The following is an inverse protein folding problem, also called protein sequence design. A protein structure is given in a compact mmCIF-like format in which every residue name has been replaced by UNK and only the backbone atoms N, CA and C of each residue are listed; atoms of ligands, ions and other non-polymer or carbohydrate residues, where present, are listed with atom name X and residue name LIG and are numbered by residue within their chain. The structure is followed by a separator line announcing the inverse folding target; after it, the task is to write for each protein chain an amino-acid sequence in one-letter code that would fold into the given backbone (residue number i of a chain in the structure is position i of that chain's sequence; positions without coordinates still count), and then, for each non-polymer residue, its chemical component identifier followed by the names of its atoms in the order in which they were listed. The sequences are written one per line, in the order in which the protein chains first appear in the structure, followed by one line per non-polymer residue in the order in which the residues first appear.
data_IF_421889513283
#
_entry.id   IF_421889513283
#
_cell.length_a   1.000
_cell.length_b   1.000
_cell.length_c   1.000
_cell.angle_alpha   90.00
_cell.angle_beta   90.00
_cell.angle_gamma   90.00
#
_symmetry.space_group_name_H-M   'P 1'
#
loop_
_entity.id
_entity.type
_entity.pdbx_description
1 polymer ?
#
# COMPACT_ATOMS: atom_id res chain seq x y z
N UNK A 1 24.13 -28.30 -30.99
CA UNK A 1 22.79 -27.55 -30.93
C UNK A 1 21.72 -28.52 -30.43
N UNK A 2 22.44 -29.51 -29.34
CA UNK A 2 21.67 -30.97 -28.13
C UNK A 2 21.63 -30.52 -26.85
N UNK A 3 22.33 -29.60 -26.43
CA UNK A 3 22.13 -29.23 -24.92
C UNK A 3 20.63 -28.72 -24.72
N UNK A 4 19.69 -27.71 -25.50
CA UNK A 4 18.76 -27.37 -25.57
C UNK A 4 17.62 -28.34 -25.81
N UNK A 5 17.28 -29.39 -26.22
CA UNK A 5 16.65 -30.02 -26.35
C UNK A 5 16.41 -31.14 -25.19
N UNK A 6 17.63 -31.74 -24.56
CA UNK A 6 17.98 -32.17 -23.33
C UNK A 6 17.64 -30.99 -22.47
N UNK A 7 17.13 -30.05 -22.06
CA UNK A 7 16.78 -29.29 -20.96
C UNK A 7 15.16 -29.52 -21.51
N UNK A 8 15.02 -29.25 -22.41
CA UNK A 8 13.26 -29.53 -21.95
C UNK A 8 12.71 -30.52 -22.22
N UNK A 9 13.39 -32.34 -22.50
CA UNK A 9 13.00 -33.63 -21.96
C UNK A 9 12.99 -33.21 -20.56
N UNK A 10 13.70 -32.48 -19.82
CA UNK A 10 13.67 -32.84 -18.36
C UNK A 10 12.54 -32.00 -17.50
N UNK A 11 12.38 -31.33 -18.05
CA UNK A 11 11.29 -30.04 -17.36
C UNK A 11 9.77 -30.95 -17.86
N UNK A 12 9.71 -30.96 -18.84
CA UNK A 12 8.64 -32.15 -19.04
C UNK A 12 8.60 -33.66 -18.37
N UNK A 13 9.11 -34.35 -17.76
CA UNK A 13 9.08 -35.57 -16.70
C UNK A 13 9.08 -35.09 -15.61
N UNK A 14 9.55 -34.05 -15.28
CA UNK A 14 9.56 -33.09 -13.73
C UNK A 14 7.43 -32.39 -13.48
N UNK A 15 6.94 -32.29 -14.44
CA UNK A 15 5.88 -31.69 -14.17
C UNK A 15 4.50 -33.44 -13.99
N UNK A 16 5.28 -34.49 -15.06
CA UNK A 16 3.91 -35.74 -14.79
C UNK A 16 4.10 -36.13 -13.08
N UNK A 17 5.00 -35.99 -12.52
CA UNK A 17 5.69 -36.49 -11.17
C UNK A 17 4.05 -35.91 -10.11
N UNK A 18 3.29 -34.77 -10.76
CA UNK A 18 2.61 -33.85 -9.29
C UNK A 18 0.98 -34.38 -8.99
N UNK A 19 0.68 -35.13 -9.67
CA UNK A 19 -0.70 -35.56 -10.11
C UNK A 19 -1.32 -36.48 -9.36
N UNK A 20 -0.62 -36.98 -8.42
CA UNK A 20 -1.18 -38.18 -7.77
C UNK A 20 -1.37 -38.17 -5.83
N UNK A 21 -2.41 -37.83 -5.51
CA UNK A 21 -2.91 -37.83 -4.03
C UNK A 21 -3.71 -36.77 -3.67
N UNK A 22 -5.20 -37.00 -4.18
CA UNK A 22 -6.26 -36.32 -2.61
C UNK A 22 -6.89 -37.87 -2.71
N UNK A 23 -7.06 -38.71 -1.72
CA UNK A 23 -8.27 -39.45 -1.49
C UNK A 23 -8.91 -38.96 -0.30
N UNK A 24 -10.40 -39.16 -0.63
CA UNK A 24 -11.05 -38.40 0.62
C UNK A 24 -11.42 -39.05 1.63
N UNK A 25 -11.29 -38.26 2.72
CA UNK A 25 -11.63 -38.15 4.08
C UNK A 25 -13.05 -37.88 4.19
N UNK A 26 -14.01 -39.00 5.11
CA UNK A 26 -15.07 -39.34 4.99
C UNK A 26 -15.71 -38.05 6.25
N UNK A 27 -16.74 -37.32 5.81
CA UNK A 27 -17.30 -36.88 7.21
C UNK A 27 -17.63 -37.55 8.43
N UNK A 28 -17.37 -37.33 9.29
CA UNK A 28 -17.30 -38.03 10.48
C UNK A 28 -18.89 -37.01 11.54
N UNK A 29 -20.13 -37.74 12.30
CA UNK A 29 -20.64 -37.24 12.49
C UNK A 29 -20.62 -35.94 13.33
N UNK A 30 -21.10 -34.72 13.46
CA UNK A 30 -20.54 -33.30 13.95
C UNK A 30 -21.67 -33.39 15.10
N UNK A 31 -20.38 -32.45 16.09
CA UNK A 31 -20.78 -32.39 17.17
C UNK A 31 -22.39 -31.30 17.08
N UNK A 32 -23.06 -31.56 18.40
CA UNK A 32 -24.62 -31.33 18.84
C UNK A 32 -23.94 -29.54 19.12
N UNK A 33 -24.91 -28.56 18.59
CA UNK A 33 -25.09 -27.49 19.00
C UNK A 33 -25.28 -27.41 20.38
N UNK A 34 -24.60 -26.69 21.07
CA UNK A 34 -24.34 -25.91 22.64
C UNK A 34 -25.19 -24.76 21.93
N UNK A 35 -26.01 -24.52 22.96
CA UNK A 35 -26.94 -23.06 23.10
C UNK A 35 -25.87 -21.98 23.55
N UNK A 36 -26.09 -21.07 22.60
CA UNK A 36 -25.80 -19.53 23.07
C UNK A 36 -24.94 -19.06 24.25
N UNK A 37 -23.81 -18.57 23.20
CA UNK A 37 -23.08 -17.78 24.12
C UNK A 37 -23.34 -16.22 23.14
N UNK A 38 -24.28 -14.95 23.25
CA UNK A 38 -24.94 -14.04 22.79
C UNK A 38 -23.06 -13.63 22.74
N UNK A 39 -22.18 -13.39 21.79
CA UNK A 39 -21.08 -12.11 21.66
C UNK A 39 -22.11 -11.24 21.35
N UNK A 40 -21.93 -10.47 22.52
CA UNK A 40 -22.23 -8.97 22.34
C UNK A 40 -21.42 -8.21 21.24
N UNK A 41 -21.23 -8.28 19.70
CA UNK A 41 -20.51 -7.69 18.41
C UNK A 41 -20.33 -6.12 19.50
N UNK A 42 -19.18 -5.76 19.83
CA UNK A 42 -18.74 -4.53 19.69
C UNK A 42 -18.34 -3.93 18.82
N UNK A 43 -19.40 -3.35 17.86
CA UNK A 43 -18.57 -2.56 16.65
C UNK A 43 -17.88 -1.90 16.57
N UNK A 44 -17.07 -1.79 16.05
CA UNK A 44 -15.54 -0.91 15.97
C UNK A 44 -16.24 0.33 15.88
N UNK A 45 -15.60 1.27 16.41
CA UNK A 45 -16.00 3.10 16.64
C UNK A 45 -16.25 3.89 15.18
N UNK A 46 -17.31 3.39 14.69
CA UNK A 46 -17.66 4.02 13.48
C UNK A 46 -16.90 5.64 13.70
N UNK A 47 -15.95 5.76 12.62
CA UNK A 47 -15.28 7.11 12.59
C UNK A 47 -16.64 7.86 11.73
N UNK A 48 -16.49 8.53 12.75
CA UNK A 48 -17.88 9.42 11.87
C UNK A 48 -17.19 10.20 10.52
N UNK A 49 -17.38 10.25 10.14
CA UNK A 49 -16.95 10.94 8.46
C UNK A 49 -17.30 12.59 9.04
N UNK A 50 -16.07 13.00 9.83
CA UNK A 50 -16.41 14.40 9.72
C UNK A 50 -16.24 15.44 8.70
N UNK A 51 -17.81 15.98 8.21
CA UNK A 51 -18.21 16.58 7.01
C UNK A 51 -16.98 17.69 6.87
N UNK A 52 -16.24 17.70 6.40
CA UNK A 52 -15.08 19.17 6.10
C UNK A 52 -15.64 19.95 5.89
N UNK A 53 -15.70 21.37 6.37
CA UNK A 53 -16.60 22.92 6.31
C UNK A 53 -15.95 23.08 4.52
N UNK A 54 -16.78 23.54 3.93
CA UNK A 54 -16.72 23.72 2.09
C UNK A 54 -15.67 25.10 2.37
N UNK A 55 -14.47 24.36 2.55
CA UNK A 55 -13.21 25.53 2.37
C UNK A 55 -11.82 24.41 2.35
N UNK A 56 -11.40 24.87 1.40
CA UNK A 56 -9.69 24.33 1.33
C UNK A 56 -9.67 22.88 1.03
N UNK A 57 -9.95 22.06 0.41
CA UNK A 57 -9.80 20.59 0.00
C UNK A 57 -8.26 20.05 -0.16
N UNK A 58 -7.33 21.78 -0.19
CA UNK A 58 -5.61 21.25 0.02
C UNK A 58 -5.28 21.50 1.74
N UNK A 59 -6.30 21.17 2.59
CA UNK A 59 -5.14 21.53 3.88
C UNK A 59 -4.89 20.44 4.47
N UNK A 60 -4.10 20.64 5.27
CA UNK A 60 -3.12 19.92 5.79
C UNK A 60 -3.57 18.82 7.28
N UNK A 61 -3.66 17.97 7.32
CA UNK A 61 -4.24 17.46 9.18
C UNK A 61 -2.95 16.64 9.54
N UNK A 62 -3.57 16.41 11.18
CA UNK A 62 -2.19 15.66 11.89
C UNK A 62 -1.64 14.57 11.43
N UNK A 63 -0.34 13.91 11.34
CA UNK A 63 0.09 12.75 10.66
C UNK A 63 0.76 12.09 12.03
N UNK A 64 0.51 10.29 12.01
CA UNK A 64 0.97 9.83 13.22
C UNK A 64 2.15 9.68 13.33
N UNK A 65 2.90 9.20 14.45
CA UNK A 65 4.21 8.69 15.25
C UNK A 65 4.35 6.92 14.79
N UNK A 66 5.19 6.71 13.66
CA UNK A 66 5.26 5.26 14.12
C UNK A 66 6.47 5.35 14.88
N UNK A 67 5.91 3.76 15.76
CA UNK A 67 6.85 3.06 16.53
C UNK A 67 8.62 3.42 16.08
N UNK A 68 9.31 3.90 16.82
CA UNK A 68 10.70 3.39 16.38
C UNK A 68 11.51 2.32 15.59
N UNK A 69 10.70 1.17 16.20
CA UNK A 69 10.89 -0.29 16.37
C UNK A 69 10.42 -0.35 14.64
N UNK A 70 9.82 0.51 13.98
CA UNK A 70 9.08 0.22 12.85
C UNK A 70 8.69 1.12 11.47
N UNK A 71 9.84 2.48 11.96
CA UNK A 71 10.41 3.57 11.22
C UNK A 71 10.47 2.58 9.60
N UNK A 72 9.64 3.59 8.74
CA UNK A 72 10.25 3.75 7.71
C UNK A 72 9.92 4.88 7.00
N UNK A 73 11.14 5.09 6.10
CA UNK A 73 11.63 6.24 4.97
C UNK A 73 10.34 6.40 3.96
N UNK A 74 9.75 7.57 3.29
CA UNK A 74 9.25 7.84 3.05
C UNK A 74 9.63 9.46 1.66
N UNK A 75 9.91 9.58 0.87
CA UNK A 75 10.28 10.75 0.47
C UNK A 75 9.47 11.16 -0.64
N UNK A 76 9.04 12.39 -0.15
CA UNK A 76 8.22 13.19 -1.69
C UNK A 76 9.05 14.30 -2.58
N UNK A 77 9.73 14.51 -3.57
CA UNK A 77 10.12 15.17 -4.06
C UNK A 77 8.97 15.70 -5.75
N UNK A 78 9.25 17.70 -5.43
CA UNK A 78 8.47 17.64 -6.47
C UNK A 78 9.29 18.18 -7.62
N UNK A 79 9.08 18.46 -9.01
CA UNK A 79 10.09 18.45 -9.48
C UNK A 79 10.38 20.35 -9.45
N UNK A 80 11.59 20.79 -9.66
CA UNK A 80 11.39 21.85 -9.99
C UNK A 80 11.26 22.72 -10.85
N UNK A 81 11.25 22.26 -11.86
CA UNK A 81 10.65 22.50 -13.20
C UNK A 81 9.22 22.84 -13.60
N UNK A 82 9.15 23.79 -13.48
CA UNK A 82 7.33 23.96 -13.81
C UNK A 82 6.80 23.55 -15.22
N UNK A 83 7.66 23.39 -15.76
CA UNK A 83 6.95 22.64 -17.57
C UNK A 83 6.41 21.57 -17.32
N UNK A 84 6.66 20.45 -15.93
CA UNK A 84 6.61 19.60 -15.97
C UNK A 84 5.94 19.53 -14.37
N UNK A 85 4.30 19.41 -14.15
CA UNK A 85 4.26 19.50 -12.11
C UNK A 85 4.48 18.36 -12.22
N UNK A 86 5.41 17.46 -12.11
CA UNK A 86 5.44 16.15 -11.59
C UNK A 86 5.84 16.15 -9.75
N UNK A 87 5.36 14.84 -9.19
CA UNK A 87 5.60 14.98 -7.40
C UNK A 87 5.48 13.26 -7.65
N UNK A 88 7.01 12.69 -7.18
CA UNK A 88 7.16 11.81 -7.11
C UNK A 88 7.07 11.13 -5.61
N UNK A 89 6.47 10.35 -5.25
CA UNK A 89 6.51 9.69 -3.89
C UNK A 89 7.41 8.51 -4.19
N UNK A 90 8.80 8.47 -3.26
CA UNK A 90 9.38 7.13 -2.56
C UNK A 90 9.55 6.56 -1.72
N UNK A 91 9.24 5.29 -1.85
CA UNK A 91 10.08 4.27 -0.45
C UNK A 91 11.09 4.26 -0.28
N UNK A 92 12.00 5.06 0.86
CA UNK A 92 13.39 4.73 1.05
C UNK A 92 13.75 3.33 1.89
N UNK A 93 12.50 2.66 2.37
CA UNK A 93 13.20 1.57 3.47
C UNK A 93 13.14 1.92 4.57
N UNK A 94 14.05 1.21 5.40
CA UNK A 94 14.30 1.67 6.84
C UNK A 94 13.56 0.37 7.85
N UNK A 95 13.64 0.62 8.81
CA UNK A 95 13.29 -0.79 10.27
C UNK A 95 12.70 -1.45 9.77
N UNK A 96 10.61 -1.00 9.92
CA UNK A 96 9.85 -1.46 9.17
C UNK A 96 9.67 -2.20 7.99
N UNK A 97 10.66 -2.33 6.68
CA UNK A 97 10.21 -2.21 5.48
C UNK A 97 9.97 -3.72 5.14
N UNK A 98 10.39 -4.83 6.04
CA UNK A 98 9.92 -6.38 5.88
C UNK A 98 8.58 -6.46 6.84
N UNK A 99 8.14 -5.66 7.03
CA UNK A 99 6.53 -5.34 7.82
C UNK A 99 5.84 -4.80 7.11
N UNK A 100 6.24 -4.05 6.26
CA UNK A 100 5.34 -2.86 5.22
C UNK A 100 4.87 -3.57 4.27
N UNK A 101 3.29 -3.45 4.41
CA UNK A 101 2.74 -4.06 3.28
C UNK A 101 2.35 -3.10 1.60
N UNK A 102 2.13 -1.84 2.01
CA UNK A 102 1.85 -1.23 1.16
C UNK A 102 2.08 0.77 1.59
N UNK A 103 2.32 1.48 0.57
CA UNK A 103 2.84 2.94 0.54
C UNK A 103 1.26 3.45 -0.44
N UNK A 104 0.73 3.84 0.02
CA UNK A 104 -0.66 4.47 -0.38
C UNK A 104 0.09 6.05 -0.24
N UNK A 105 0.02 6.81 -1.77
CA UNK A 105 0.25 8.17 -2.06
C UNK A 105 -1.09 8.67 -2.68
N UNK A 106 -1.92 9.90 -2.06
CA UNK A 106 -2.69 10.18 -2.26
C UNK A 106 -2.55 11.90 -2.86
N UNK A 107 -2.82 12.58 -3.93
CA UNK A 107 -3.18 13.72 -4.93
C UNK A 107 -4.14 13.96 -4.38
N UNK A 108 -4.38 15.47 -3.55
CA UNK A 108 -5.34 16.18 -3.98
C UNK A 108 -4.91 17.28 -4.84
N UNK A 109 -5.68 18.06 -5.86
CA UNK A 109 -5.80 19.03 -6.72
C UNK A 109 -5.65 20.10 -6.18
N UNK A 110 -5.74 21.28 -6.44
CA UNK A 110 -6.64 22.68 -6.29
C UNK A 110 -7.96 22.83 -6.50
N UNK A 111 -8.22 21.73 -7.66
CA UNK A 111 -9.52 21.94 -8.03
C UNK A 111 -10.34 20.45 -7.49
N UNK A 112 -9.83 20.16 -6.04
CA UNK A 112 -10.33 19.45 -5.66
C UNK A 112 -10.56 17.99 -5.84
N UNK A 113 -9.77 17.49 -7.26
CA UNK A 113 -9.84 16.29 -7.85
C UNK A 113 -8.68 15.55 -7.25
N UNK A 114 -8.75 13.94 -6.67
CA UNK A 114 -7.73 13.54 -5.86
C UNK A 114 -7.52 12.18 -7.17
N UNK A 115 -6.14 11.80 -6.77
CA UNK A 115 -5.51 10.59 -7.37
C UNK A 115 -4.96 9.09 -6.36
N UNK A 116 -5.00 8.33 -6.33
CA UNK A 116 -3.94 7.67 -5.33
C UNK A 116 -3.45 6.82 -6.22
N UNK A 117 -2.26 6.22 -5.56
CA UNK A 117 -1.35 5.31 -6.75
C UNK A 117 -0.35 4.84 -5.07
N UNK A 118 -0.25 3.12 -5.37
CA UNK A 118 0.09 2.30 -4.55
C UNK A 118 1.29 1.57 -4.92
N UNK A 119 2.67 1.62 -3.85
CA UNK A 119 3.55 1.14 -3.82
C UNK A 119 2.86 -0.50 -3.26
N UNK A 120 2.85 -1.82 -3.64
CA UNK A 120 2.64 -2.51 -2.81
C UNK A 120 3.64 -3.56 -2.58
N UNK A 121 3.68 -4.49 -1.53
CA UNK A 121 4.96 -5.55 -0.92
C UNK A 121 4.17 -6.68 -2.74
N UNK A 122 5.32 -7.02 -3.10
CA UNK A 122 4.92 -8.62 -4.47
C UNK A 122 4.96 -9.58 -3.03
N UNK A 123 4.31 -11.03 -3.92
CA UNK A 123 3.74 -11.89 -3.23
C UNK A 123 5.24 -12.50 -2.24
N UNK A 124 6.32 -12.16 -2.73
CA UNK A 124 7.72 -12.94 -2.25
C UNK A 124 8.53 -11.27 -1.96
N UNK A 125 8.98 -11.31 -0.46
CA UNK A 125 9.57 -10.50 0.04
C UNK A 125 9.49 -9.23 0.82
N UNK A 126 10.39 -8.13 0.56
CA UNK A 126 9.61 -6.49 1.00
C UNK A 126 9.35 -5.72 -0.56
N UNK A 127 8.81 -4.85 -0.42
CA UNK A 127 9.03 -3.04 -0.72
C UNK A 127 10.42 -3.26 -1.19
N UNK A 128 11.18 -2.98 -2.48
CA UNK A 128 12.22 -2.34 -2.71
C UNK A 128 12.45 -1.22 -2.38
N UNK A 129 13.44 -0.66 -1.52
CA UNK A 129 13.36 0.87 -0.97
C UNK A 129 14.32 1.13 -2.57
N UNK A 130 13.89 2.64 -2.90
CA UNK A 130 14.05 3.14 -4.50
C UNK A 130 12.51 3.17 -5.00
N UNK A 131 11.74 2.32 -4.51
CA UNK A 131 9.92 1.75 -5.00
C UNK A 131 9.40 3.28 -5.37
N UNK A 132 9.16 3.53 -6.28
CA UNK A 132 8.29 4.75 -6.74
C UNK A 132 6.90 5.20 -7.10
N UNK A 133 6.36 6.20 -6.76
CA UNK A 133 4.81 6.47 -8.25
C UNK A 133 5.06 7.71 -8.17
N UNK A 134 4.77 7.91 -9.26
CA UNK A 134 4.52 9.77 -9.71
C UNK A 134 3.16 10.30 -10.35
N UNK A 135 2.93 11.56 -10.19
CA UNK A 135 1.13 12.32 -9.90
C UNK A 135 1.57 13.18 -10.86
N UNK A 136 0.84 13.77 -11.80
CA UNK A 136 0.79 14.83 -12.54
C UNK A 136 0.02 15.70 -11.35
N UNK A 137 0.75 16.96 -11.33
CA UNK A 137 0.39 17.81 -10.27
C UNK A 137 -0.45 19.28 -10.83
N UNK A 138 -0.56 20.29 -10.00
CA UNK A 138 -1.55 21.29 -10.16
C UNK A 138 -0.20 22.69 -9.63
N UNK A 139 -0.85 23.82 -9.30
CA UNK A 139 0.02 24.80 -9.10
C UNK A 139 0.12 24.29 -7.50
N UNK A 140 -0.68 23.83 -6.49
CA UNK A 140 -0.65 23.72 -5.20
C UNK A 140 -1.57 22.68 -5.37
N UNK A 141 -0.69 21.59 -4.54
CA UNK A 141 -1.11 20.08 -4.26
C UNK A 141 -0.96 19.31 -2.86
N UNK A 142 -1.77 19.17 -2.24
CA UNK A 142 -1.48 18.80 -0.97
C UNK A 142 -1.20 17.12 -1.37
N UNK A 143 -0.34 16.27 -0.80
CA UNK A 143 0.03 15.35 -0.52
C UNK A 143 -0.12 13.90 1.18
N UNK A 144 -0.88 13.10 0.47
CA UNK A 144 -1.18 12.29 1.81
C UNK A 144 -0.62 11.02 1.24
N UNK A 145 0.39 10.70 2.27
CA UNK A 145 1.08 9.26 2.47
C UNK A 145 0.59 8.33 3.55
N UNK A 146 0.24 6.96 3.59
CA UNK A 146 -0.25 6.31 3.99
C UNK A 146 0.78 4.88 4.46
N UNK A 147 1.04 4.56 5.08
CA UNK A 147 2.24 2.92 5.27
C UNK A 147 1.36 1.99 6.06
N UNK A 148 1.27 0.83 5.58
CA UNK A 148 -0.06 0.36 6.21
C UNK A 148 1.67 -1.08 6.76
N UNK A 149 1.68 -1.00 8.19
CA UNK A 149 2.37 -2.07 8.71
C UNK A 149 1.84 -2.86 9.31
N UNK A 150 2.84 -4.15 9.22
CA UNK A 150 1.80 -5.35 9.83
C UNK A 150 -0.42 -5.04 9.96
N UNK A 151 -0.76 -4.76 9.00
CA UNK A 151 -1.81 -4.72 8.68
C UNK A 151 -2.77 -3.37 9.15
N UNK A 152 -1.74 -2.30 9.72
CA UNK A 152 -2.06 -1.06 10.64
C UNK A 152 -1.53 0.29 9.55
N UNK A 153 -2.48 1.37 9.34
CA UNK A 153 -2.30 2.03 8.41
C UNK A 153 -1.69 2.97 9.30
N UNK A 154 -0.92 4.10 8.78
CA UNK A 154 -0.23 4.74 9.58
C UNK A 154 -0.04 6.04 8.70
N UNK A 155 -0.83 7.32 8.65
CA UNK A 155 -0.56 8.82 7.86
C UNK A 155 0.73 8.91 8.67
N UNK A 156 1.95 9.24 7.71
CA UNK A 156 3.36 9.67 7.73
C UNK A 156 3.60 11.10 7.62
N UNK A 157 2.37 10.98 5.95
CA UNK A 157 2.89 12.71 5.48
C UNK A 157 1.50 13.10 4.68
N UNK A 158 1.29 14.70 5.61
CA UNK A 158 0.40 15.46 4.84
C UNK A 158 0.50 16.46 4.66
N UNK A 159 0.94 17.21 3.83
CA UNK A 159 1.69 18.62 3.25
C UNK A 159 1.35 18.72 2.10
N UNK A 160 1.46 20.32 2.16
CA UNK A 160 0.72 21.16 0.63
C UNK A 160 2.50 21.33 0.08
N UNK A 161 2.33 21.18 -1.20
CA UNK A 161 2.93 20.95 -2.56
C UNK A 161 3.06 22.28 -3.40
N UNK A 162 3.35 23.21 -3.54
CA UNK A 162 3.44 24.74 -4.21
C UNK A 162 4.45 24.83 -5.35
N UNK A 163 4.50 24.94 -6.57
CA UNK A 163 5.29 24.85 -7.76
C UNK A 163 5.06 26.31 -7.83
N UNK A 164 6.74 26.98 -7.27
CA UNK A 164 6.54 28.61 -7.40
C UNK A 164 6.71 28.88 -8.89
N UNK A 165 6.05 29.39 -9.00
CA UNK A 165 5.91 30.42 -10.73
C UNK A 165 7.12 30.95 -10.65
N UNK A 166 7.93 31.69 -11.62
CA UNK A 166 9.55 32.31 -11.55
C UNK A 166 8.58 33.78 -11.87
N UNK A 167 8.72 34.59 -10.99
CA UNK A 167 7.96 35.87 -11.32
C UNK A 167 8.46 36.62 -12.66
#
# INVERSE_FOLDING_TARGET
MHWRTALIALVLVLAAALMAGCTGTTPGPGPTPTPGVTVTQTSPPQTTATTAPSGDCIQPSPTVTVDPRFVVGVEVIRDPVSLNKKITVTFQGGKGQYLTQRVDATITREDCTTETKSITRPESGSIVAGSSVTFNGSNRDRMVVVVTINGVPYKIIDDVYQFQTRP
#
